data_IF_087653308224
#
_entry.id   IF_087653308224
#
_cell.length_a   1.000
_cell.length_b   1.000
_cell.length_c   1.000
_cell.angle_alpha   90.00
_cell.angle_beta   90.00
_cell.angle_gamma   90.00
#
_symmetry.space_group_name_H-M   'P 1'
#
loop_
_entity.id
_entity.type
_entity.pdbx_description
1 polymer ?
#
# COMPACT_ATOMS: atom_id res chain seq x y z
N UNK A 1 7.57 9.80 -22.45
CA UNK A 1 6.70 8.75 -21.75
C UNK A 1 7.43 7.59 -21.71
N UNK A 2 6.96 6.47 -20.96
CA UNK A 2 7.85 4.81 -21.38
C UNK A 2 7.08 4.48 -22.12
N UNK A 3 5.44 4.29 -22.22
CA UNK A 3 4.83 3.26 -23.01
C UNK A 3 3.61 4.22 -23.78
N UNK A 4 2.69 3.46 -24.52
CA UNK A 4 1.36 4.17 -25.33
C UNK A 4 0.26 3.70 -24.86
N UNK A 5 -0.03 4.28 -23.47
CA UNK A 5 -1.15 4.18 -22.70
C UNK A 5 -2.42 5.34 -23.30
N UNK A 6 -3.24 4.31 -22.89
CA UNK A 6 -4.65 5.49 -23.04
C UNK A 6 -4.72 6.49 -22.43
N UNK A 7 -4.57 8.08 -22.95
CA UNK A 7 -5.23 8.83 -21.40
C UNK A 7 -6.14 8.85 -20.79
N UNK A 8 -7.46 8.57 -21.45
CA UNK A 8 -8.85 8.67 -21.27
C UNK A 8 -8.86 7.80 -19.55
N UNK A 9 -10.05 8.60 -19.00
CA UNK A 9 -10.41 7.45 -17.81
C UNK A 9 -10.89 5.93 -18.27
N UNK A 10 -10.21 5.17 -17.47
CA UNK A 10 -11.07 3.90 -17.53
C UNK A 10 -11.52 3.56 -16.28
N UNK A 11 -13.45 3.82 -16.59
CA UNK A 11 -14.30 3.75 -15.95
C UNK A 11 -14.35 2.46 -15.42
N UNK A 12 -14.07 1.22 -15.57
CA UNK A 12 -13.83 -0.17 -15.33
C UNK A 12 -12.87 -0.20 -13.90
N UNK A 13 -12.09 0.66 -14.25
CA UNK A 13 -10.69 0.61 -13.33
C UNK A 13 -11.52 1.78 -12.00
N UNK A 14 -11.77 2.18 -12.41
CA UNK A 14 -12.41 2.97 -11.12
C UNK A 14 -13.72 2.45 -10.26
N UNK A 15 -14.57 1.81 -11.07
CA UNK A 15 -15.87 1.34 -10.58
C UNK A 15 -14.97 0.26 -9.48
N UNK A 16 -13.94 -0.99 -10.39
CA UNK A 16 -13.19 -1.74 -9.43
C UNK A 16 -12.63 -1.47 -8.25
N UNK A 17 -12.03 -0.37 -8.03
CA UNK A 17 -11.41 0.40 -7.23
C UNK A 17 -12.36 0.64 -5.87
N UNK A 18 -13.78 1.18 -6.47
CA UNK A 18 -14.75 1.54 -5.49
C UNK A 18 -15.28 0.36 -4.90
N UNK A 19 -15.84 -1.13 -5.37
CA UNK A 19 -16.12 -2.05 -4.79
C UNK A 19 -15.18 -2.63 -3.88
N UNK A 20 -14.15 -2.90 -4.40
CA UNK A 20 -12.52 -3.10 -3.55
C UNK A 20 -12.82 -2.61 -2.03
N UNK A 21 -12.62 -1.31 -2.25
CA UNK A 21 -12.86 -0.21 -0.91
C UNK A 21 -14.54 -0.44 0.01
N UNK A 22 -15.31 -0.59 -1.04
CA UNK A 22 -16.61 -1.19 -0.09
C UNK A 22 -16.92 -2.23 0.50
N UNK A 23 -16.16 -3.22 -0.02
CA UNK A 23 -16.15 -4.73 0.69
C UNK A 23 -15.31 -4.80 1.65
N UNK A 24 -13.93 -4.10 1.22
CA UNK A 24 -12.83 -3.88 2.92
C UNK A 24 -13.98 -3.32 3.74
N UNK A 25 -14.64 -2.17 3.54
CA UNK A 25 -14.97 -1.49 4.60
C UNK A 25 -16.08 -2.72 5.09
N UNK A 26 -16.77 -2.83 4.59
CA UNK A 26 -18.00 -4.06 5.10
C UNK A 26 -17.13 -5.16 5.51
N UNK A 27 -16.36 -5.80 5.56
CA UNK A 27 -16.16 -7.16 5.87
C UNK A 27 -15.07 -7.11 7.22
N UNK A 28 -14.52 -5.70 6.70
CA UNK A 28 -13.77 -4.94 8.57
C UNK A 28 -14.83 -4.78 10.13
N UNK A 29 -15.86 -4.12 9.23
CA UNK A 29 -17.13 -4.01 10.31
C UNK A 29 -17.90 -5.17 10.87
N UNK A 30 -18.01 -6.16 9.88
CA UNK A 30 -19.13 -6.91 10.19
C UNK A 30 -17.89 -7.99 11.05
N UNK A 31 -16.49 -8.22 10.90
CA UNK A 31 -15.65 -8.74 11.78
C UNK A 31 -15.48 -8.86 13.40
N UNK A 32 -16.13 -7.64 13.76
CA UNK A 32 -16.41 -7.82 15.50
C UNK A 32 -18.05 -8.10 15.78
N UNK A 33 -18.33 -8.67 14.44
CA UNK A 33 -19.79 -9.19 15.06
C UNK A 33 -19.97 -10.60 15.45
N UNK A 34 -20.72 -11.09 16.24
CA UNK A 34 -20.83 -12.63 16.91
C UNK A 34 -21.92 -13.24 16.10
N UNK A 35 -21.51 -14.51 15.55
CA UNK A 35 -22.40 -15.42 14.76
C UNK A 35 -22.65 -15.32 13.34
N UNK A 36 -21.91 -14.63 12.99
CA UNK A 36 -21.53 -14.62 11.00
C UNK A 36 -21.22 -15.89 10.43
N UNK A 37 -21.41 -15.69 9.58
CA UNK A 37 -21.50 -17.32 8.92
C UNK A 37 -19.66 -17.50 8.47
N UNK A 38 -19.00 -18.90 8.36
CA UNK A 38 -17.87 -18.96 8.40
C UNK A 38 -17.21 -18.29 7.12
N UNK A 39 -18.06 -17.97 5.79
CA UNK A 39 -17.60 -17.72 4.46
C UNK A 39 -17.71 -16.08 4.67
N UNK A 40 -17.86 -15.52 5.63
CA UNK A 40 -17.51 -14.38 6.32
C UNK A 40 -16.25 -14.07 6.71
N UNK A 41 -16.02 -14.80 7.20
CA UNK A 41 -14.55 -14.52 8.17
C UNK A 41 -13.09 -15.27 7.18
N UNK A 42 -11.99 -14.75 7.95
CA UNK A 42 -10.72 -15.46 7.67
C UNK A 42 -10.67 -16.53 7.53
N UNK A 43 -9.98 -17.38 6.73
CA UNK A 43 -9.72 -18.52 6.66
C UNK A 43 -8.63 -18.87 8.03
N UNK A 44 -8.63 -20.06 8.81
CA UNK A 44 -7.21 -20.15 9.55
C UNK A 44 -6.35 -20.13 8.71
N UNK A 45 -5.09 -19.56 9.93
CA UNK A 45 -3.52 -19.53 9.05
C UNK A 45 -2.92 -20.76 8.52
N UNK A 46 -3.92 -22.32 8.87
CA UNK A 46 -2.79 -23.56 8.50
C UNK A 46 -4.20 -24.32 7.72
N UNK A 47 -5.02 -23.36 7.04
CA UNK A 47 -5.87 -23.98 6.07
C UNK A 47 -5.59 -24.18 4.91
N UNK A 48 -5.26 -25.24 4.03
CA UNK A 48 -5.35 -24.91 2.68
C UNK A 48 -6.58 -24.29 1.86
N UNK A 49 -7.13 -22.73 1.99
CA UNK A 49 -8.16 -22.50 1.72
C UNK A 49 -8.49 -21.00 2.21
N UNK A 50 -9.52 -20.52 0.80
CA UNK A 50 -9.71 -18.57 1.26
C UNK A 50 -11.36 -18.51 1.00
N UNK A 51 -11.43 -17.47 1.87
CA UNK A 51 -12.76 -17.12 1.52
C UNK A 51 -12.72 -15.86 0.72
N UNK A 52 -13.65 -15.02 0.72
CA UNK A 52 -13.64 -13.88 -0.59
C UNK A 52 -13.03 -13.11 0.96
N UNK A 53 -13.28 -12.88 1.69
CA UNK A 53 -12.45 -11.86 2.89
C UNK A 53 -10.68 -11.92 2.63
N UNK A 54 -10.30 -12.77 2.61
CA UNK A 54 -9.30 -12.84 2.20
C UNK A 54 -8.62 -12.38 0.84
N UNK A 55 -9.56 -12.37 -0.21
CA UNK A 55 -9.11 -11.91 -1.20
C UNK A 55 -9.26 -10.68 -2.05
N UNK A 56 -9.85 -10.01 -0.63
CA UNK A 56 -10.26 -8.17 -0.69
C UNK A 56 -8.75 -7.66 -0.89
N UNK A 57 -7.66 -7.51 0.17
CA UNK A 57 -6.69 -7.41 -0.10
C UNK A 57 -5.84 -7.44 -1.28
N UNK A 58 -5.53 -8.98 -1.56
CA UNK A 58 -4.96 -8.38 -2.92
C UNK A 58 -5.87 -8.50 -4.45
N UNK A 59 -6.89 -8.06 -4.19
CA UNK A 59 -7.57 -7.26 -5.43
C UNK A 59 -7.50 -6.10 -5.23
N UNK A 60 -7.31 -5.43 -4.21
CA UNK A 60 -7.23 -4.15 -4.06
C UNK A 60 -5.90 -3.45 -4.09
N UNK A 61 -4.55 -4.32 -3.78
CA UNK A 61 -3.26 -4.45 -4.55
C UNK A 61 -3.44 -4.44 -6.04
N UNK A 62 -4.19 -5.44 -6.76
CA UNK A 62 -4.06 -5.33 -7.85
C UNK A 62 -4.51 -4.40 -8.66
N UNK A 63 -5.34 -3.72 -7.86
CA UNK A 63 -6.46 -2.32 -8.73
C UNK A 63 -5.30 -1.35 -8.47
N UNK A 64 -4.70 -1.48 -7.27
CA UNK A 64 -2.96 0.15 -7.24
C UNK A 64 -2.44 -0.43 -8.29
N UNK A 65 -1.75 -1.25 -8.94
CA UNK A 65 -1.25 -2.21 -9.75
C UNK A 65 -1.31 -1.83 -10.87
N UNK A 66 -2.67 -1.68 -11.31
CA UNK A 66 -3.49 -1.66 -12.35
C UNK A 66 -3.70 0.16 -13.51
N UNK A 67 -3.87 0.97 -11.63
CA UNK A 67 -3.90 2.38 -11.80
C UNK A 67 -2.53 3.00 -11.73
N UNK A 68 -1.46 2.42 -11.61
CA UNK A 68 0.21 2.91 -11.56
C UNK A 68 1.26 3.16 -12.84
N UNK A 69 0.58 2.06 -13.91
CA UNK A 69 1.40 3.34 -15.04
C UNK A 69 0.76 4.24 -15.75
N UNK A 70 -0.69 4.59 -15.86
CA UNK A 70 -1.48 5.53 -16.24
C UNK A 70 -1.15 6.72 -15.05
N UNK A 71 -0.46 6.39 -13.81
CA UNK A 71 -0.28 7.93 -12.83
C UNK A 71 0.80 8.45 -12.97
N UNK A 72 2.00 7.71 -13.14
CA UNK A 72 3.09 7.65 -14.19
C UNK A 72 3.58 8.70 -15.39
N UNK A 73 2.80 7.99 -16.16
CA UNK A 73 3.05 8.26 -17.46
C UNK A 73 2.00 9.93 -17.81
N UNK A 74 0.88 9.90 -17.00
CA UNK A 74 0.24 11.51 -16.43
C UNK A 74 1.30 12.51 -16.17
N UNK A 75 1.89 12.11 -15.37
CA UNK A 75 2.91 13.17 -14.70
C UNK A 75 4.51 13.68 -15.45
N UNK A 76 4.59 12.28 -16.27
CA UNK A 76 5.52 12.55 -17.53
C UNK A 76 4.89 13.26 -18.62
N UNK A 77 3.28 13.05 -18.80
CA UNK A 77 2.87 14.15 -19.86
C UNK A 77 2.83 15.24 -19.58
N UNK A 78 2.15 15.79 -18.08
CA UNK A 78 2.33 17.03 -17.40
C UNK A 78 4.51 18.08 -17.63
N UNK A 79 5.04 16.69 -17.80
CA UNK A 79 6.64 18.01 -17.59
C UNK A 79 7.13 17.69 -16.35
N UNK A 80 6.83 16.77 -15.63
CA UNK A 80 7.31 16.35 -14.73
C UNK A 80 8.34 16.33 -14.38
N UNK A 81 9.87 16.74 -14.17
CA UNK A 81 11.13 16.08 -13.74
C UNK A 81 11.27 14.72 -12.82
N UNK A 82 12.39 14.46 -13.42
CA UNK A 82 12.79 12.72 -12.58
C UNK A 82 12.26 13.35 -11.12
N UNK A 83 13.21 14.09 -10.86
CA UNK A 83 12.79 14.40 -9.12
C UNK A 83 11.69 14.56 -8.31
N UNK A 84 10.95 15.84 -9.47
CA UNK A 84 9.50 15.74 -9.24
C UNK A 84 8.54 14.67 -8.92
N UNK A 85 8.94 13.92 -10.07
CA UNK A 85 8.43 12.77 -9.97
C UNK A 85 8.55 11.62 -8.37
N UNK A 86 9.45 11.39 -8.32
CA UNK A 86 10.34 11.16 -7.13
C UNK A 86 9.86 11.06 -5.69
N UNK A 87 9.80 12.49 -5.84
CA UNK A 87 9.23 13.69 -4.51
C UNK A 87 7.39 12.90 -4.22
N UNK A 88 7.07 12.86 -5.50
CA UNK A 88 5.35 12.67 -5.51
C UNK A 88 5.13 11.00 -4.92
N UNK A 89 6.10 10.59 -5.69
CA UNK A 89 6.15 9.12 -5.29
C UNK A 89 6.43 8.55 -3.70
N UNK A 90 7.59 9.09 -3.17
CA UNK A 90 8.06 9.08 -2.18
C UNK A 90 7.26 10.42 -0.36
N UNK A 91 6.45 10.93 -0.67
CA UNK A 91 5.32 11.74 -0.44
C UNK A 91 4.40 11.06 -0.69
N UNK A 92 3.56 10.29 -1.47
CA UNK A 92 2.52 9.36 -1.37
C UNK A 92 3.07 7.83 -0.72
N UNK A 93 4.27 7.57 -0.14
CA UNK A 93 4.56 6.34 -0.05
C UNK A 93 4.70 6.79 1.59
N UNK A 94 5.70 7.38 1.95
CA UNK A 94 5.55 8.20 3.37
C UNK A 94 4.18 8.23 3.92
N UNK A 95 3.11 8.79 3.55
CA UNK A 95 1.61 8.95 3.93
C UNK A 95 1.35 7.67 4.44
N UNK A 96 1.08 6.59 3.47
CA UNK A 96 0.56 5.05 3.60
C UNK A 96 1.27 4.72 4.87
N UNK A 97 2.90 4.78 4.87
CA UNK A 97 3.49 3.95 5.86
C UNK A 97 3.43 4.92 7.59
N UNK A 98 3.29 6.52 7.08
CA UNK A 98 3.08 6.95 8.34
C UNK A 98 1.46 6.61 9.09
N UNK A 99 0.91 6.50 8.12
CA UNK A 99 -0.59 5.89 8.39
C UNK A 99 -0.66 4.63 9.17
N UNK A 100 -0.28 4.01 8.27
CA UNK A 100 -0.62 2.15 8.48
C UNK A 100 0.74 1.84 10.22
N UNK A 101 1.83 2.62 10.14
CA UNK A 101 2.40 2.93 11.67
C UNK A 101 1.57 3.27 13.16
N UNK A 102 0.68 4.33 12.72
CA UNK A 102 0.27 5.16 13.76
C UNK A 102 -1.21 4.24 14.22
N UNK A 103 -1.86 3.02 13.29
CA UNK A 103 -2.97 2.50 13.13
C UNK A 103 -2.69 1.12 13.76
N UNK A 104 -1.71 0.91 13.55
CA UNK A 104 -1.10 -0.63 14.25
C UNK A 104 -0.41 -0.21 15.49
N UNK A 105 -0.14 0.99 15.86
CA UNK A 105 0.42 1.45 17.03
C UNK A 105 -0.85 1.42 18.16
N UNK A 106 -2.14 2.39 17.38
CA UNK A 106 -3.59 2.40 18.07
C UNK A 106 -4.04 0.93 18.06
N UNK A 107 -4.19 -0.19 17.57
CA UNK A 107 -4.90 -1.21 17.80
C UNK A 107 -4.54 -2.05 18.99
N UNK A 108 -3.35 -1.97 19.89
CA UNK A 108 -3.36 -2.93 20.72
C UNK A 108 -1.46 -2.28 21.19
N UNK A 109 -1.36 -3.21 22.57
CA UNK A 109 0.38 -2.68 23.17
C UNK A 109 0.36 -1.31 23.79
N UNK A 110 -0.26 -0.71 23.41
CA UNK A 110 -0.23 0.71 24.21
C UNK A 110 -0.77 0.97 25.80
N UNK A 111 -0.08 1.79 26.84
CA UNK A 111 -0.24 1.87 28.24
C UNK A 111 -0.83 2.96 28.06
N UNK A 112 -2.30 3.52 28.43
CA UNK A 112 -2.90 4.77 28.44
C UNK A 112 -2.41 5.46 29.63
N UNK A 113 -1.84 5.09 30.99
CA UNK A 113 -1.60 5.79 31.78
C UNK A 113 -0.37 6.59 31.72
N UNK A 114 0.76 5.76 31.19
CA UNK A 114 2.17 6.62 30.71
C UNK A 114 1.83 7.27 29.40
N UNK A 115 0.55 7.10 28.67
CA UNK A 115 0.61 8.38 27.86
C UNK A 115 -0.27 9.57 28.66
N UNK A 116 -1.11 9.19 29.30
CA UNK A 116 -1.73 10.57 30.08
C UNK A 116 -3.14 10.92 29.21
N UNK A 117 -3.29 10.50 28.33
CA UNK A 117 -4.24 10.10 27.43
C UNK A 117 -5.09 9.23 26.84
N UNK A 118 -6.27 8.96 26.72
CA UNK A 118 -7.12 7.90 25.95
C UNK A 118 -6.17 7.42 24.84
N UNK A 119 -6.48 6.16 24.47
CA UNK A 119 -6.04 5.89 22.75
C UNK A 119 -7.23 6.21 21.83
N UNK A 120 -8.40 6.59 22.45
CA UNK A 120 -9.46 7.09 21.52
C UNK A 120 -9.46 8.51 20.93
N UNK A 121 -8.88 9.20 22.18
CA UNK A 121 -8.52 10.64 22.47
C UNK A 121 -7.40 10.60 21.28
N UNK A 122 -5.83 9.75 21.58
CA UNK A 122 -5.19 9.64 20.52
C UNK A 122 -5.19 9.71 18.98
N UNK A 123 -6.24 8.65 19.19
CA UNK A 123 -6.20 7.97 17.44
C UNK A 123 -7.11 9.38 16.73
N UNK A 124 -8.22 9.91 17.49
CA UNK A 124 -9.28 11.26 16.64
C UNK A 124 -8.01 12.26 16.39
N UNK A 125 -6.91 12.53 17.34
CA UNK A 125 -6.37 13.46 17.02
C UNK A 125 -5.09 13.03 16.09
N UNK A 126 -4.67 11.90 15.75
CA UNK A 126 -3.96 11.40 14.93
C UNK A 126 -4.51 11.55 13.67
N UNK A 127 -5.75 10.93 13.10
CA UNK A 127 -6.51 11.27 12.20
C UNK A 127 -6.92 12.77 11.58
N UNK A 128 -7.14 13.57 12.53
CA UNK A 128 -7.17 14.89 12.36
C UNK A 128 -5.50 15.27 11.66
N UNK A 129 -4.60 15.42 12.45
CA UNK A 129 -3.80 15.39 11.87
C UNK A 129 -3.02 15.05 10.63
N UNK A 130 -3.15 13.59 10.69
CA UNK A 130 -3.48 12.97 8.91
C UNK A 130 -4.08 13.38 7.83
N UNK A 131 -5.14 13.72 8.21
CA UNK A 131 -6.45 15.09 7.42
C UNK A 131 -4.94 16.45 6.82
N UNK A 132 -4.86 17.08 7.99
CA UNK A 132 -3.94 18.13 7.99
C UNK A 132 -3.11 17.79 6.89
N UNK A 133 -2.13 17.43 6.82
CA UNK A 133 -1.15 16.54 6.46
C UNK A 133 -1.20 16.55 4.84
N UNK A 134 -2.33 15.17 4.82
CA UNK A 134 -2.27 15.07 3.32
C UNK A 134 -3.82 15.05 2.49
N UNK A 135 -4.80 16.09 3.03
CA UNK A 135 -5.43 16.81 2.56
C UNK A 135 -5.18 17.73 1.34
N UNK A 136 -6.13 17.79 0.39
CA UNK A 136 -5.99 18.47 -0.90
C UNK A 136 -6.65 20.03 -1.01
N UNK A 137 -5.99 20.83 -0.22
CA UNK A 137 -6.43 22.47 -0.29
C UNK A 137 -6.46 22.80 -1.52
N UNK A 138 -7.53 23.61 -1.46
CA UNK A 138 -8.15 24.68 -2.87
C UNK A 138 -7.77 26.45 -2.53
N UNK A 139 -7.01 26.60 -1.33
CA UNK A 139 -7.41 28.01 -0.75
C UNK A 139 -6.45 28.68 -1.70
N UNK A 140 -6.88 30.22 -1.89
CA UNK A 140 -6.32 31.41 -3.03
C UNK A 140 -4.91 31.41 -2.17
N UNK A 141 -4.52 31.73 -0.49
CA UNK A 141 -3.48 31.75 -0.20
C UNK A 141 -2.68 30.27 0.08
N UNK A 142 -1.70 30.65 -0.90
CA UNK A 142 -0.36 29.02 -0.68
C UNK A 142 -0.31 29.16 1.02
N UNK A 143 0.15 30.02 1.82
CA UNK A 143 0.61 30.01 3.16
C UNK A 143 -0.22 29.37 3.77
N UNK A 144 -1.61 29.59 4.02
CA UNK A 144 -2.20 28.74 5.11
C UNK A 144 -2.31 27.14 4.23
N UNK A 145 -1.93 26.69 3.21
CA UNK A 145 -2.26 25.61 3.24
C UNK A 145 -0.90 24.63 3.82
N UNK A 146 0.17 25.59 3.60
CA UNK A 146 1.46 25.18 4.33
C UNK A 146 1.65 25.49 5.69
N UNK A 147 0.78 26.48 6.17
CA UNK A 147 0.66 26.08 7.56
C UNK A 147 0.00 25.04 8.49
N UNK A 148 -1.10 24.97 7.12
CA UNK A 148 -2.10 23.58 8.01
C UNK A 148 -1.09 22.42 8.12
N UNK A 149 -0.62 22.21 6.67
CA UNK A 149 0.27 20.72 6.84
C UNK A 149 1.19 21.08 7.62
N UNK A 150 1.87 22.43 8.32
CA UNK A 150 2.97 22.75 9.18
C UNK A 150 2.86 21.82 10.70
N UNK A 151 1.29 22.52 11.28
CA UNK A 151 0.60 22.28 11.86
C UNK A 151 -0.11 20.60 12.38
N UNK A 152 -0.09 19.95 10.93
CA UNK A 152 -0.44 18.54 11.43
C UNK A 152 0.94 17.93 11.21
N UNK A 153 1.96 17.80 10.53
CA UNK A 153 3.51 17.47 10.82
C UNK A 153 3.79 17.54 12.27
N UNK A 154 3.35 18.41 12.76
CA UNK A 154 4.05 18.81 14.13
C UNK A 154 2.84 18.27 15.14
N UNK A 155 2.18 18.10 15.03
CA UNK A 155 0.87 16.91 15.58
C UNK A 155 1.59 16.01 15.95
N UNK A 156 1.46 15.31 14.36
CA UNK A 156 1.90 14.08 14.65
C UNK A 156 3.21 13.68 15.42
N UNK A 157 4.02 14.56 15.11
CA UNK A 157 5.76 14.26 15.93
C UNK A 157 5.36 14.24 17.54
N UNK A 158 4.51 15.18 17.91
CA UNK A 158 3.89 15.38 19.53
C UNK A 158 3.36 13.81 19.72
N UNK A 159 2.54 13.67 19.46
CA UNK A 159 1.85 12.78 19.40
C UNK A 159 2.70 11.11 19.17
N UNK A 160 3.81 11.20 18.13
CA UNK A 160 4.65 10.16 18.50
C UNK A 160 5.64 10.03 19.55
N UNK A 161 5.59 11.25 19.87
CA UNK A 161 6.92 11.33 21.07
C UNK A 161 5.57 10.91 22.60
N UNK A 162 4.48 11.48 22.72
CA UNK A 162 3.24 11.17 23.83
C UNK A 162 3.11 9.64 23.86
N UNK A 163 3.27 9.15 22.70
CA UNK A 163 2.98 7.35 22.43
C UNK A 163 3.75 6.78 23.70
N UNK A 164 3.20 5.77 24.55
CA UNK A 164 4.07 5.02 25.27
C UNK A 164 2.98 3.75 25.30
N UNK A 165 4.00 2.75 24.81
CA UNK A 165 3.09 0.89 24.53
C UNK A 165 4.24 0.49 25.14
N UNK A 166 4.08 -1.21 25.43
CA UNK A 166 4.38 -1.70 26.82
C UNK A 166 3.75 -2.13 27.88
N UNK A 167 3.63 -3.42 28.67
CA UNK A 167 3.31 -2.79 29.72
C UNK A 167 3.98 -2.08 31.38
N UNK A 168 4.94 -1.45 30.93
CA UNK A 168 5.43 -0.69 32.02
C UNK A 168 5.45 1.00 31.11
N UNK A 169 5.08 1.27 29.62
CA UNK A 169 4.69 2.17 29.16
C UNK A 169 6.14 2.78 28.97
N UNK A 170 7.66 2.22 28.78
CA UNK A 170 8.43 2.30 28.40
C UNK A 170 9.21 2.47 26.83
N UNK A 171 8.02 1.71 25.96
CA UNK A 171 8.49 1.16 24.60
C UNK A 171 7.91 2.71 23.93
N UNK A 172 8.67 3.23 22.99
CA UNK A 172 7.76 3.87 22.33
C UNK A 172 7.18 3.83 20.72
N UNK A 173 6.53 4.10 19.74
CA UNK A 173 6.05 3.67 18.68
C UNK A 173 7.01 2.72 17.60
N UNK A 174 6.64 1.60 17.27
CA UNK A 174 7.00 0.30 16.81
C UNK A 174 6.89 -0.10 15.51
N UNK A 175 7.55 0.06 14.60
CA UNK A 175 6.62 -0.35 13.18
C UNK A 175 6.79 -2.03 13.26
N UNK A 176 5.65 -2.87 14.07
CA UNK A 176 5.06 -3.64 14.32
C UNK A 176 5.09 -4.54 12.91
N UNK A 177 3.75 -4.87 12.16
CA UNK A 177 3.67 -5.33 11.46
C UNK A 177 3.24 -4.72 9.30
N UNK A 178 3.80 -3.05 10.17
CA UNK A 178 3.21 -2.12 9.24
C UNK A 178 1.88 -1.59 8.62
N UNK A 179 0.96 -2.40 9.20
CA UNK A 179 -0.26 -2.21 8.81
C UNK A 179 -0.75 -2.39 7.34
N UNK A 180 -2.34 -2.69 7.28
CA UNK A 180 -2.63 -2.54 5.93
C UNK A 180 -2.53 -1.28 4.64
N UNK A 181 -2.38 -0.81 5.21
CA UNK A 181 -1.96 1.09 4.45
C UNK A 181 -0.27 0.88 4.32
N UNK A 182 0.70 0.48 5.56
CA UNK A 182 1.93 0.61 5.20
C UNK A 182 2.78 -0.51 4.47
N UNK A 183 1.66 -1.71 4.36
CA UNK A 183 1.84 -2.88 3.29
C UNK A 183 1.55 -2.39 1.67
N UNK A 184 0.41 -1.80 1.49
CA UNK A 184 0.09 -0.84 0.48
C UNK A 184 1.26 0.14 -0.05
N UNK A 185 1.95 0.69 0.68
CA UNK A 185 2.98 1.75 0.61
C UNK A 185 4.27 1.02 0.64
N UNK A 186 4.74 0.05 1.27
CA UNK A 186 5.82 -0.82 0.02
C UNK A 186 5.63 -1.05 -0.96
N UNK A 187 4.11 -1.74 -1.64
CA UNK A 187 4.31 -2.55 -2.34
C UNK A 187 4.09 -1.49 -3.62
N UNK A 188 3.35 -0.40 -3.29
CA UNK A 188 3.77 1.16 -4.22
C UNK A 188 4.81 1.25 -4.89
N UNK A 189 5.67 1.58 -3.55
CA UNK A 189 6.94 1.92 -3.93
C UNK A 189 8.00 1.12 -4.66
N UNK A 190 8.12 -0.09 -4.31
CA UNK A 190 8.77 -1.55 -5.07
C UNK A 190 8.63 -1.16 -6.51
N UNK A 191 7.06 -1.55 -6.28
CA UNK A 191 6.51 -1.24 -7.80
C UNK A 191 6.67 -0.19 -8.86
N UNK A 192 6.49 0.66 -8.25
CA UNK A 192 7.03 2.27 -8.85
C UNK A 192 8.56 2.17 -9.68
N UNK A 193 9.91 1.90 -8.62
CA UNK A 193 11.04 1.19 -8.70
C UNK A 193 10.99 0.49 -9.63
N UNK A 194 10.33 -0.49 -9.53
CA UNK A 194 11.00 -1.85 -10.85
C UNK A 194 10.21 -1.37 -12.31
N UNK A 195 9.07 -0.46 -12.33
CA UNK A 195 8.26 -0.18 -12.97
C UNK A 195 9.45 1.07 -14.19
N UNK A 196 9.83 2.18 -13.50
CA UNK A 196 10.96 2.81 -13.96
C UNK A 196 12.04 2.11 -14.20
N UNK A 197 12.70 1.41 -13.72
CA UNK A 197 13.74 0.69 -13.46
C UNK A 197 13.86 -0.23 -15.54
N UNK A 198 12.64 -0.68 -15.51
CA UNK A 198 12.33 -1.91 -16.43
C UNK A 198 11.83 -0.81 -17.68
N UNK A 199 11.90 0.52 -17.41
CA UNK A 199 10.87 1.42 -18.46
C UNK A 199 9.98 0.79 -18.74
N UNK A 200 8.86 0.33 -18.57
CA UNK A 200 7.58 0.04 -18.69
C UNK A 200 7.54 -1.21 -19.75
N UNK A 201 8.97 -1.69 -20.15
CA UNK A 201 9.37 -3.36 -20.72
C UNK A 201 8.04 -4.17 -20.29
N UNK A 202 7.05 -4.55 -20.93
CA UNK A 202 6.16 -6.03 -20.20
C UNK A 202 6.90 -6.94 -20.59
N UNK A 203 7.83 -7.61 -20.77
CA UNK A 203 8.97 -9.21 -20.51
C UNK A 203 8.86 -9.05 -19.41
N UNK A 204 9.96 -7.90 -19.32
CA UNK A 204 10.84 -8.08 -17.90
C UNK A 204 9.59 -7.83 -16.84
N UNK A 205 8.59 -6.96 -16.85
CA UNK A 205 7.59 -6.57 -15.88
C UNK A 205 6.87 -8.31 -15.34
N UNK A 206 6.91 -9.25 -16.47
CA UNK A 206 6.34 -10.65 -16.45
C UNK A 206 7.57 -11.03 -15.23
N UNK A 207 8.48 -10.81 -16.10
CA UNK A 207 10.12 -11.64 -15.37
C UNK A 207 9.99 -11.46 -13.90
N UNK A 208 9.83 -9.71 -13.80
CA UNK A 208 9.75 -9.50 -12.20
C UNK A 208 8.65 -10.24 -11.55
N UNK A 209 7.07 -10.22 -12.15
CA UNK A 209 6.23 -11.17 -11.20
C UNK A 209 6.51 -12.46 -10.72
N UNK A 210 6.95 -12.93 -11.75
CA UNK A 210 7.74 -14.42 -11.61
C UNK A 210 8.79 -14.40 -10.70
N UNK A 211 9.74 -13.41 -10.79
CA UNK A 211 11.07 -13.69 -9.50
C UNK A 211 10.51 -13.03 -8.61
N UNK A 212 9.10 -12.37 -8.47
CA UNK A 212 8.21 -12.17 -6.87
C UNK A 212 7.81 -13.27 -6.53
N UNK A 213 7.38 -14.31 -6.97
CA UNK A 213 6.65 -15.67 -6.85
C UNK A 213 7.54 -16.74 -6.65
N UNK A 214 9.02 -16.56 -7.30
CA UNK A 214 10.14 -17.37 -6.77
C UNK A 214 10.61 -16.93 -5.57
N UNK A 215 10.99 -16.02 -5.57
CA UNK A 215 11.06 -15.43 -4.07
C UNK A 215 10.40 -15.85 -3.30
N UNK A 216 8.76 -15.66 -3.23
CA UNK A 216 8.04 -16.22 -2.00
C UNK A 216 8.10 -17.93 -1.81
N UNK A 217 7.79 -18.55 -3.11
CA UNK A 217 8.12 -20.49 -2.85
C UNK A 217 9.72 -20.66 -2.62
N UNK A 218 10.62 -20.16 -3.12
CA UNK A 218 11.39 -20.21 -2.42
C UNK A 218 11.83 -20.12 -0.83
N UNK A 219 11.19 -19.14 -0.41
CA UNK A 219 11.24 -18.86 0.92
C UNK A 219 10.54 -20.15 1.97
N UNK A 220 9.26 -20.41 0.76
CA UNK A 220 8.93 -21.46 2.07
C UNK A 220 9.68 -23.05 2.05
N UNK A 221 10.32 -22.90 1.06
CA UNK A 221 10.82 -24.49 1.12
C UNK A 221 11.76 -25.30 2.37
N UNK A 222 11.57 -26.24 2.30
CA UNK A 222 12.03 -26.66 3.36
C UNK A 222 13.57 -26.01 3.66
N UNK A 223 14.56 -27.06 2.36
CA UNK A 223 15.91 -26.50 2.33
C UNK A 223 16.41 -24.72 2.32
N UNK A 224 15.18 -24.42 2.51
CA UNK A 224 15.66 -22.35 2.56
C UNK A 224 16.21 -22.06 4.18
N UNK A 225 15.55 -22.85 5.03
CA UNK A 225 15.57 -23.02 6.46
C UNK A 225 16.98 -22.77 7.01
N UNK A 226 18.23 -23.33 6.56
CA UNK A 226 19.35 -23.74 6.71
C UNK A 226 20.51 -22.89 6.28
N UNK A 227 19.47 -21.87 5.47
CA UNK A 227 20.72 -20.75 4.74
C UNK A 227 20.47 -19.56 5.28
N UNK A 228 21.59 -18.55 5.89
CA UNK A 228 21.07 -17.46 6.19
C UNK A 228 20.74 -16.54 5.63
N UNK A 229 20.99 -16.47 4.16
CA UNK A 229 20.47 -15.80 2.92
C UNK A 229 19.16 -15.84 2.85
N UNK A 230 18.53 -17.12 3.07
CA UNK A 230 16.98 -17.41 2.22
C UNK A 230 16.16 -17.31 3.91
N UNK A 231 16.76 -17.25 5.01
CA UNK A 231 16.15 -16.71 6.07
C UNK A 231 16.08 -15.40 6.18
N UNK A 232 17.19 -14.57 5.98
CA UNK A 232 16.50 -13.05 5.69
C UNK A 232 14.98 -12.90 4.82
N UNK A 233 15.63 -13.75 3.51
CA UNK A 233 14.24 -13.67 2.18
C UNK A 233 13.65 -14.31 2.86
N UNK A 234 13.27 -14.83 3.49
CA UNK A 234 11.93 -15.58 4.36
C UNK A 234 11.56 -14.22 4.88
N UNK A 235 12.01 -13.79 6.13
CA UNK A 235 11.84 -12.58 6.30
C UNK A 235 10.78 -11.45 5.96
N UNK A 236 11.40 -11.33 4.86
CA UNK A 236 10.73 -10.63 3.50
C UNK A 236 10.01 -11.02 2.36
N UNK A 237 9.70 -12.03 2.65
CA UNK A 237 8.54 -12.93 1.46
C UNK A 237 7.23 -12.19 1.46
N UNK A 238 6.53 -11.63 2.44
CA UNK A 238 5.18 -10.66 2.22
C UNK A 238 5.21 -9.67 1.29
N UNK A 239 6.29 -8.57 1.53
CA UNK A 239 6.74 -7.58 0.51
C UNK A 239 6.83 -8.09 -1.07
N UNK A 240 7.48 -8.96 -1.00
CA UNK A 240 7.78 -9.74 -2.71
C UNK A 240 6.11 -10.25 -2.70
N UNK A 241 5.59 -10.65 -2.19
CA UNK A 241 4.16 -11.48 -2.83
C UNK A 241 3.23 -9.67 -3.02
N UNK A 242 3.46 -9.01 -1.53
CA UNK A 242 2.30 -8.00 -2.52
C UNK A 242 2.88 -7.06 -3.65
N UNK A 243 4.02 -7.08 -4.20
CA UNK A 243 4.88 -5.70 -5.03
C UNK A 243 4.60 -7.08 -6.19
N UNK A 244 4.31 -8.47 -6.24
CA UNK A 244 4.24 -9.31 -7.25
C UNK A 244 2.79 -9.32 -7.56
N UNK A 245 1.89 -8.94 -6.85
CA UNK A 245 0.41 -8.65 -6.83
C UNK A 245 0.06 -7.37 -7.51
N UNK A 246 0.80 -6.36 -7.38
CA UNK A 246 0.84 -4.79 -7.79
C UNK A 246 1.14 -5.20 -8.77
N UNK A 247 2.38 -5.68 -8.91
CA UNK A 247 3.00 -5.87 -10.78
C UNK A 247 2.02 -6.81 -11.76
N UNK A 248 1.19 -7.61 -11.21
CA UNK A 248 0.44 -8.29 -11.75
C UNK A 248 -0.79 -7.10 -12.64
N UNK A 249 -1.01 -6.36 -11.59
CA UNK A 249 -2.16 -5.82 -12.34
C UNK A 249 -1.29 -4.52 -13.18
N UNK A 250 -0.15 -4.14 -12.78
CA UNK A 250 0.67 -3.11 -13.68
C UNK A 250 1.14 -4.07 -15.20
N UNK A 251 1.14 -5.45 -15.16
CA UNK A 251 1.26 -6.05 -16.86
C UNK A 251 -0.25 -6.01 -17.24
N UNK A 252 -1.20 -6.36 -16.44
CA UNK A 252 -2.49 -6.28 -17.48
C UNK A 252 -2.81 -5.35 -17.93
N UNK A 253 -2.28 -3.62 -17.00
CA UNK A 253 -2.92 -2.52 -18.03
C UNK A 253 -1.99 -2.56 -19.08
N UNK A 254 -0.93 -2.81 -18.95
CA UNK A 254 0.22 -2.83 -20.13
C UNK A 254 -0.54 -3.59 -21.69
N UNK A 255 -0.94 -4.61 -21.47
CA UNK A 255 -1.91 -6.00 -22.13
C UNK A 255 -2.42 -5.48 -22.69
N UNK A 256 -3.57 -4.81 -21.63
CA UNK A 256 -5.03 -3.70 -22.40
C UNK A 256 -5.06 -2.94 -23.19
N UNK A 257 -4.39 -1.36 -22.27
CA UNK A 257 -4.15 -0.81 -22.89
C UNK A 257 -3.00 0.04 -23.48
N UNK A 258 -1.76 -0.58 -23.59
CA UNK A 258 -0.63 -0.36 -24.30
C UNK A 258 -0.98 -0.37 -25.79
N UNK A 259 -1.32 0.88 -26.62
CA UNK A 259 -1.38 0.38 -28.05
C UNK A 259 -0.26 -0.19 -29.04
N UNK A 260 1.02 -0.17 -28.43
CA UNK A 260 1.85 -0.54 -29.24
C UNK A 260 2.07 -2.12 -29.07
N UNK A 261 1.76 -2.71 -28.10
CA UNK A 261 1.70 -3.99 -27.43
C UNK A 261 0.54 -4.90 -28.35
N UNK A 262 -0.83 -4.22 -28.61
CA UNK A 262 -1.73 -4.53 -28.70
C UNK A 262 -1.69 -4.32 -30.36
N UNK A 263 -0.90 -3.49 -31.07
CA UNK A 263 -0.93 -3.52 -32.51
C UNK A 263 -0.06 -4.83 -32.78
N UNK A 264 1.02 -4.89 -32.09
CA UNK A 264 1.99 -6.34 -32.27
C UNK A 264 1.28 -7.45 -32.28
N UNK A 265 0.21 -7.64 -31.63
CA UNK A 265 -0.25 -8.80 -31.22
C UNK A 265 -1.47 -8.72 -32.70
N UNK A 266 -2.09 -8.54 -32.26
CA UNK A 266 -2.82 -8.29 -33.67
C UNK A 266 -2.35 -8.26 -35.51
N UNK A 267 -1.12 -7.75 -34.94
CA UNK A 267 -0.72 -8.00 -36.81
C UNK A 267 0.50 -9.81 -36.84
N UNK A 268 -0.16 -10.72 -36.28
CA UNK A 268 0.42 -12.28 -35.81
C UNK A 268 -0.73 -12.82 -35.63
#
# INVERSE_FOLDING_TARGET
MYNTLTNERIRSVDAFRGITILVMVFVNDVAGVSGIPQWMKHMPAGADAMTFVDMVFPAFLFIVGMSLPFAINNRLAKGDSFWKLQGHILWRTLGLLVLGVFMVNGEGGYNEKAMGISIALWSLLFYVCAILVWNVYHFKNKYLSYALRGIGVAGLIVLAFIYRGGEEGSQGMLPKWWGILGLIGWAYLFSCIIYQLMRGKLLLLVGAVVLCMAWYAISRANFAKDIPLFHWMASRAGHAAHTGIVLSGLVVSLLFFDKKINAGISSR
#
